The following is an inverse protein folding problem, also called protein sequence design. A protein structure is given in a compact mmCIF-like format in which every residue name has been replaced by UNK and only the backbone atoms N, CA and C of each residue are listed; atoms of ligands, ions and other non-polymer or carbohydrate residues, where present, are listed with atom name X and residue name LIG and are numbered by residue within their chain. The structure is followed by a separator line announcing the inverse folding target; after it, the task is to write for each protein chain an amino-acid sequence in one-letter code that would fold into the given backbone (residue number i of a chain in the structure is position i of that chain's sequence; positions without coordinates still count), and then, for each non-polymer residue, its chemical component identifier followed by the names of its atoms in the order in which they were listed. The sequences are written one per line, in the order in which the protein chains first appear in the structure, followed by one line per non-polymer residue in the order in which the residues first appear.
data_IF_683681615387
#
_entry.id   IF_683681615387
#
_cell.length_a   1.000
_cell.length_b   1.000
_cell.length_c   1.000
_cell.angle_alpha   90.00
_cell.angle_beta   90.00
_cell.angle_gamma   90.00
#
_symmetry.space_group_name_H-M   'P 1'
#
loop_
_entity.id
_entity.type
_entity.pdbx_description
1 polymer ?
#
# COMPACT_ATOMS: atom_id res chain seq x y z
N UNK A 1 -17.11 -13.41 3.13
CA UNK A 1 -16.32 -12.54 4.02
C UNK A 1 -16.86 -11.17 3.88
N UNK A 2 -16.87 -10.12 5.13
CA UNK A 2 -16.94 -8.76 4.83
C UNK A 2 -16.24 -8.01 4.04
N UNK A 3 -16.47 -7.34 3.09
CA UNK A 3 -15.15 -6.44 2.16
C UNK A 3 -13.95 -5.67 3.41
N UNK A 4 -14.68 -5.33 4.55
CA UNK A 4 -13.99 -5.04 5.53
C UNK A 4 -12.72 -5.37 6.07
N UNK A 5 -13.12 -6.73 6.54
CA UNK A 5 -11.74 -7.91 6.71
C UNK A 5 -11.09 -8.12 5.89
N UNK A 6 -11.85 -8.40 4.53
CA UNK A 6 -10.89 -8.61 3.30
C UNK A 6 -9.61 -7.62 3.29
N UNK A 7 -10.12 -6.05 3.44
CA UNK A 7 -9.65 -5.23 2.80
C UNK A 7 -8.68 -5.09 4.53
N UNK A 8 -8.16 -5.42 5.52
CA UNK A 8 -7.59 -5.53 6.26
C UNK A 8 -6.59 -6.73 6.50
N UNK A 9 -7.44 -7.50 6.02
CA UNK A 9 -6.46 -9.13 6.07
C UNK A 9 -5.55 -8.86 4.41
N UNK A 10 -5.82 -8.16 3.48
CA UNK A 10 -4.95 -7.61 2.30
C UNK A 10 -4.53 -6.98 2.80
N UNK A 11 -4.55 -6.29 3.21
CA UNK A 11 -3.40 -4.67 3.56
C UNK A 11 -2.35 -5.52 4.64
N UNK A 12 -2.61 -6.48 5.68
CA UNK A 12 -1.48 -6.77 6.54
C UNK A 12 -0.71 -8.08 5.92
N UNK A 13 -1.33 -8.66 4.77
CA UNK A 13 -0.67 -9.61 4.06
C UNK A 13 0.46 -9.02 2.85
N UNK A 14 -0.04 -7.33 2.38
CA UNK A 14 0.94 -6.95 1.95
C UNK A 14 2.32 -6.28 2.20
N UNK A 15 1.94 -5.46 4.00
CA UNK A 15 2.94 -5.73 4.21
C UNK A 15 3.88 -6.59 4.98
N UNK A 16 3.12 -8.00 5.44
CA UNK A 16 3.98 -8.88 5.46
C UNK A 16 5.03 -9.34 4.62
N UNK A 17 4.24 -9.53 3.55
CA UNK A 17 4.97 -10.10 2.13
C UNK A 17 6.49 -8.72 1.88
N UNK A 18 6.39 -7.77 2.24
CA UNK A 18 7.26 -6.72 1.64
C UNK A 18 8.69 -6.32 2.97
N UNK A 19 7.80 -7.14 4.29
CA UNK A 19 8.86 -7.28 5.20
C UNK A 19 9.63 -8.45 5.04
N UNK A 20 9.11 -9.75 4.33
CA UNK A 20 9.75 -10.63 3.91
C UNK A 20 10.74 -10.81 2.62
N UNK A 21 10.27 -9.37 1.81
CA UNK A 21 10.82 -8.78 0.68
C UNK A 21 12.61 -8.26 1.11
N UNK A 22 11.98 -7.02 2.29
CA UNK A 22 13.14 -6.61 2.46
C UNK A 22 14.58 -7.45 3.33
N UNK A 23 13.60 -8.24 4.13
CA UNK A 23 14.43 -9.49 4.61
C UNK A 23 15.39 -10.21 3.79
N UNK A 24 14.77 -10.32 2.30
CA UNK A 24 15.31 -11.18 1.57
C UNK A 24 16.35 -10.27 0.75
N UNK A 25 16.17 -9.04 0.88
CA UNK A 25 17.21 -8.06 0.47
C UNK A 25 18.27 -8.16 1.47
N UNK A 26 17.93 -8.03 2.74
CA UNK A 26 19.15 -7.62 3.52
C UNK A 26 20.00 -9.06 3.26
N UNK A 27 19.47 -10.11 3.30
CA UNK A 27 19.92 -11.29 3.63
C UNK A 27 20.91 -11.66 2.38
N UNK A 28 20.56 -11.47 1.06
CA UNK A 28 21.56 -11.28 -0.19
C UNK A 28 22.24 -10.58 -0.34
N UNK A 29 22.60 -9.40 1.07
CA UNK A 29 23.46 -8.43 0.92
C UNK A 29 23.36 -7.58 -0.13
N UNK A 30 21.80 -6.83 -0.59
CA UNK A 30 21.66 -5.53 -1.45
C UNK A 30 20.97 -5.85 -2.16
N UNK A 31 19.75 -4.97 -2.66
CA UNK A 31 19.13 -4.84 -3.74
C UNK A 31 19.50 -5.45 -5.24
N UNK A 32 18.91 -6.24 -5.69
CA UNK A 32 18.95 -6.65 -6.99
C UNK A 32 19.62 -8.69 -7.13
N UNK A 33 19.68 -8.56 -5.81
CA UNK A 33 20.42 -10.01 -5.29
C UNK A 33 20.04 -10.99 -4.85
N UNK A 34 18.53 -10.87 -4.62
CA UNK A 34 18.01 -12.07 -4.18
C UNK A 34 16.99 -12.28 -4.96
N UNK A 35 16.77 -13.92 -5.84
CA UNK A 35 15.61 -14.34 -6.63
C UNK A 35 14.28 -14.23 -6.14
N UNK A 36 13.96 -14.16 -4.74
CA UNK A 36 12.83 -14.02 -3.76
C UNK A 36 12.49 -12.22 -3.71
N UNK A 37 13.42 -11.17 -4.36
CA UNK A 37 13.01 -9.83 -4.31
C UNK A 37 11.63 -9.68 -5.12
N UNK A 38 11.49 -9.91 -6.68
CA UNK A 38 10.61 -9.72 -7.30
C UNK A 38 9.39 -10.45 -6.91
N UNK A 39 9.51 -11.92 -6.77
CA UNK A 39 8.54 -12.18 -6.52
C UNK A 39 7.46 -11.96 -5.74
N UNK A 40 8.37 -11.35 -4.42
CA UNK A 40 7.49 -11.11 -3.17
C UNK A 40 6.76 -9.56 -3.41
N UNK A 41 7.72 -8.81 -3.86
CA UNK A 41 7.29 -7.57 -4.54
C UNK A 41 6.05 -7.44 -5.40
N UNK A 42 5.71 -8.72 -6.31
CA UNK A 42 4.87 -8.65 -7.13
C UNK A 42 3.46 -9.49 -6.19
N UNK A 43 3.82 -9.98 -5.00
CA UNK A 43 2.95 -10.61 -4.25
C UNK A 43 2.59 -10.00 -3.18
N UNK A 44 3.25 -8.64 -3.10
CA UNK A 44 2.61 -7.99 -1.59
C UNK A 44 1.97 -6.55 -2.89
N UNK A 45 2.20 -6.19 -3.86
CA UNK A 45 1.40 -5.52 -4.40
C UNK A 45 -0.14 -5.70 -5.20
N UNK A 46 -0.13 -7.31 -5.33
CA UNK A 46 -1.13 -7.97 -5.57
C UNK A 46 -1.84 -8.20 -4.39
N UNK A 47 -1.48 -8.54 -3.12
CA UNK A 47 -2.29 -7.62 -1.86
C UNK A 47 -2.54 -6.39 -1.94
N UNK A 48 -1.93 -5.75 -1.83
CA UNK A 48 -1.84 -4.19 -1.78
C UNK A 48 -3.14 -3.53 -2.81
N UNK A 49 -3.38 -3.80 -3.93
CA UNK A 49 -4.25 -4.07 -5.20
C UNK A 49 -5.40 -4.39 -4.70
N UNK A 50 -5.69 -5.77 -4.06
CA UNK A 50 -7.04 -6.32 -3.00
C UNK A 50 -7.17 -5.46 -2.27
N UNK A 51 -6.13 -5.70 -1.10
CA UNK A 51 -6.65 -4.17 0.16
C UNK A 51 -7.33 -2.83 -0.26
N UNK A 52 -6.95 -2.30 -1.42
CA UNK A 52 -7.25 -1.02 -2.10
C UNK A 52 -8.71 -1.22 -2.09
N UNK A 53 -9.00 -2.09 -3.39
CA UNK A 53 -10.38 -2.31 -4.10
C UNK A 53 -11.38 -2.33 -2.88
N UNK A 54 -11.15 -3.67 -1.62
CA UNK A 54 -11.66 -3.81 -0.83
C UNK A 54 -12.11 -2.63 -0.23
N UNK A 55 -11.51 -2.05 0.35
CA UNK A 55 -11.22 -0.56 1.30
C UNK A 55 -12.25 0.45 0.74
N UNK A 56 -12.03 0.46 -0.72
CA UNK A 56 -13.24 1.38 -1.56
C UNK A 56 -14.46 0.68 -1.67
N UNK A 57 -14.37 -0.39 -1.42
CA UNK A 57 -15.78 -1.37 -1.86
C UNK A 57 -16.66 -1.02 -0.39
N UNK A 58 -15.73 -1.36 0.77
CA UNK A 58 -16.18 -1.65 1.95
C UNK A 58 -16.56 -0.18 2.15
N UNK A 59 -16.06 1.02 1.72
CA UNK A 59 -16.38 2.46 1.90
C UNK A 59 -17.30 3.25 1.79
N UNK A 60 -17.75 2.24 0.38
CA UNK A 60 -18.98 3.06 -0.87
C UNK A 60 -20.09 1.99 -0.66
N UNK A 61 -20.34 1.30 0.68
CA UNK A 61 -20.86 0.32 0.32
C UNK A 61 -22.66 0.47 -0.13
N UNK A 62 -22.92 1.61 0.71
CA UNK A 62 -24.55 2.13 0.06
C UNK A 62 -24.65 3.32 -0.99
N UNK A 63 -23.52 3.73 -1.89
CA UNK A 63 -23.52 4.45 -2.46
C UNK A 63 -23.72 4.66 -3.87
N UNK A 64 -24.67 5.46 -4.38
CA UNK A 64 -24.51 5.64 -5.87
C UNK A 64 -23.25 5.20 -6.81
N UNK A 65 -23.98 4.44 -8.38
CA UNK A 65 -22.51 3.73 -8.70
C UNK A 65 -21.18 4.96 -9.03
N UNK A 66 -22.02 6.24 -9.37
CA UNK A 66 -21.16 7.50 -9.50
C UNK A 66 -20.04 7.97 -8.79
N UNK A 67 -20.78 7.22 -6.90
CA UNK A 67 -19.92 8.00 -6.12
C UNK A 67 -18.85 7.39 -5.86
N UNK A 68 -18.92 5.90 -6.23
CA UNK A 68 -17.73 4.44 -6.16
C UNK A 68 -16.76 4.93 -7.63
N UNK A 69 -17.01 5.11 -8.61
CA UNK A 69 -16.00 5.73 -10.02
C UNK A 69 -15.29 7.17 -9.19
N UNK A 70 -15.63 8.09 -8.91
CA UNK A 70 -15.35 9.15 -8.13
C UNK A 70 -14.37 8.81 -6.97
N UNK A 71 -14.67 7.86 -6.15
CA UNK A 71 -14.03 7.50 -4.95
C UNK A 71 -12.29 6.29 -5.48
N UNK A 72 -12.51 5.70 -6.29
CA UNK A 72 -11.91 5.12 -7.26
C UNK A 72 -10.47 6.09 -7.75
N UNK A 73 -11.34 7.14 -8.55
CA UNK A 73 -10.43 8.53 -9.09
C UNK A 73 -10.08 8.97 -8.08
N UNK A 74 -10.56 9.69 -6.94
CA UNK A 74 -10.13 9.67 -5.71
C UNK A 74 -9.30 9.22 -5.18
N UNK A 75 -8.83 8.11 -4.75
CA UNK A 75 -7.74 7.35 -4.30
C UNK A 75 -6.69 7.21 -5.17
N UNK A 76 -6.56 7.01 -6.81
CA UNK A 76 -5.86 7.05 -7.62
C UNK A 76 -5.25 8.36 -7.67
N UNK A 77 -5.58 9.87 -7.46
CA UNK A 77 -5.75 10.57 -7.36
C UNK A 77 -4.25 11.14 -6.33
N UNK A 78 -5.20 10.69 -5.04
CA UNK A 78 -4.87 10.78 -3.65
C UNK A 78 -2.84 9.61 -3.01
N UNK A 79 -2.93 8.85 -4.18
CA UNK A 79 -2.01 7.98 -4.39
C UNK A 79 -1.03 8.68 -5.22
N UNK A 80 -1.08 9.04 -6.29
CA UNK A 80 -0.08 9.98 -7.30
C UNK A 80 0.39 11.22 -6.21
N UNK A 81 -0.42 11.74 -5.57
CA UNK A 81 0.29 13.08 -4.88
C UNK A 81 0.62 12.23 -3.21
N UNK A 82 0.56 11.21 -3.14
CA UNK A 82 1.49 10.61 -1.85
C UNK A 82 2.71 10.01 -2.15
N UNK A 83 2.85 9.42 -3.42
CA UNK A 83 3.58 9.06 -4.35
C UNK A 83 4.86 10.45 -4.42
N UNK A 84 4.09 11.66 -4.63
CA UNK A 84 4.85 12.94 -4.72
C UNK A 84 5.31 13.35 -3.66
N UNK A 85 4.96 13.66 -2.92
CA UNK A 85 4.93 13.80 -1.46
C UNK A 85 6.24 13.17 -1.01
N UNK A 86 6.46 12.20 -1.11
CA UNK A 86 7.54 10.82 -0.97
C UNK A 86 8.89 10.95 -1.64
N UNK A 87 8.67 11.44 -3.01
CA UNK A 87 9.60 11.77 -3.89
C UNK A 87 10.18 13.44 -3.08
N UNK A 88 9.36 14.47 -2.82
CA UNK A 88 10.00 15.38 -2.12
C UNK A 88 10.97 15.53 -0.64
N UNK A 89 10.09 14.17 -0.07
CA UNK A 89 10.80 13.98 0.94
C UNK A 89 11.99 13.12 0.78
N UNK A 90 12.25 12.39 0.27
CA UNK A 90 13.26 11.94 -0.27
C UNK A 90 14.73 12.32 -1.10
N UNK A 91 14.02 13.49 -1.50
CA UNK A 91 15.09 14.60 -2.18
C UNK A 91 15.78 14.94 -1.29
N UNK A 92 15.27 15.68 -0.12
CA UNK A 92 15.56 16.53 1.08
C UNK A 92 16.63 15.34 2.13
N UNK A 93 16.14 13.96 1.76
CA UNK A 93 16.96 13.09 2.58
C UNK A 93 18.42 12.53 2.14
N UNK A 94 18.02 12.23 0.49
CA UNK A 94 18.17 11.77 -0.51
C UNK A 94 20.32 12.73 -1.03
N UNK A 95 20.98 12.78 -0.10
CA UNK A 95 22.14 13.21 -1.10
C UNK A 95 23.19 12.31 -1.27
N UNK A 96 22.89 11.32 -2.43
CA UNK A 96 23.79 11.23 -4.09
C UNK A 96 22.50 10.48 -4.55
N UNK A 97 23.42 11.18 -5.83
CA UNK A 97 22.36 11.02 -7.19
C UNK A 97 21.69 9.26 -7.28
N UNK A 98 22.55 8.35 -6.75
CA UNK A 98 23.08 6.56 -7.15
C UNK A 98 21.64 6.14 -6.36
N UNK A 99 22.24 6.12 -4.91
CA UNK A 99 20.82 5.50 -3.90
C UNK A 99 19.39 6.18 -3.83
N UNK A 100 19.40 7.47 -4.62
CA UNK A 100 17.92 8.07 -4.22
C UNK A 100 16.58 7.48 -4.74
N UNK A 101 17.00 6.84 -5.75
CA UNK A 101 16.14 6.23 -6.60
C UNK A 101 15.18 4.86 -6.00
N UNK A 102 16.37 4.06 -5.42
CA UNK A 102 16.10 2.60 -4.56
C UNK A 102 15.31 3.04 -3.27
N UNK A 103 15.87 4.17 -2.79
CA UNK A 103 15.53 4.63 -1.15
C UNK A 103 13.89 4.87 -1.62
N UNK A 104 13.85 5.77 -2.72
CA UNK A 104 11.65 6.05 -2.84
C UNK A 104 11.34 5.41 -3.11
N UNK A 105 11.82 4.23 -4.00
CA UNK A 105 10.81 2.98 -4.33
C UNK A 105 10.69 2.27 -3.23
N UNK A 106 11.31 1.99 -2.01
CA UNK A 106 11.08 1.25 -0.82
C UNK A 106 9.73 2.15 -0.08
N UNK A 107 10.55 3.08 0.04
CA UNK A 107 9.76 4.58 0.71
C UNK A 107 8.43 4.51 0.91
N UNK A 108 8.28 4.82 -0.86
CA UNK A 108 6.93 5.41 -1.01
C UNK A 108 6.25 3.71 -1.12
N UNK A 109 6.65 2.45 -0.97
CA UNK A 109 6.05 1.00 -0.75
C UNK A 109 5.92 1.48 0.37
N UNK A 110 6.51 1.32 1.71
CA UNK A 110 6.02 1.29 2.62
C UNK A 110 5.50 1.89 3.56
N UNK A 111 5.10 3.51 2.89
CA UNK A 111 3.97 4.60 3.32
C UNK A 111 3.00 4.74 2.81
N UNK A 112 2.73 3.56 1.28
CA UNK A 112 1.27 3.19 0.79
C UNK A 112 0.58 2.17 1.62
N UNK A 113 1.45 1.39 1.95
CA UNK A 113 1.09 0.02 3.00
C UNK A 113 0.45 0.68 4.35
N UNK A 114 1.75 1.33 5.06
CA UNK A 114 0.91 1.84 6.02
C UNK A 114 -0.53 2.45 6.08
N UNK A 115 -0.24 3.57 5.03
CA UNK A 115 -1.83 4.34 4.73
C UNK A 115 -2.98 3.76 4.76
N UNK A 116 -2.50 2.50 4.02
CA UNK A 116 -3.83 1.09 3.50
C UNK A 116 -4.80 0.28 4.41
N UNK A 117 -3.26 -0.21 4.95
CA UNK A 117 -3.47 -0.65 6.44
C UNK A 117 -4.11 -0.13 7.79
N UNK A 118 -3.59 1.28 7.58
CA UNK A 118 -4.26 2.07 8.77
C UNK A 118 -5.95 2.75 8.33
N UNK A 119 -5.67 3.08 7.18
CA UNK A 119 -7.53 3.27 6.56
C UNK A 119 -8.04 2.01 6.66
N UNK A 120 -7.94 0.84 6.70
CA UNK A 120 -8.92 -0.62 6.75
C UNK A 120 -8.67 -0.89 8.13
N UNK A 121 -8.12 -0.69 9.00
CA UNK A 121 -8.39 -0.50 10.48
C UNK A 121 -9.01 0.10 10.80
N UNK A 122 -9.05 1.86 10.63
CA UNK A 122 -9.94 2.82 11.19
C UNK A 122 -11.02 2.29 11.03
N UNK A 123 -11.55 2.15 9.00
CA UNK A 123 -12.83 1.62 8.65
C UNK A 123 -13.20 1.03 9.39
N UNK A 124 -12.72 -0.49 9.76
CA UNK A 124 -13.72 -1.75 11.06
C UNK A 124 -13.73 -1.10 12.35
N UNK A 125 -13.25 -0.43 12.60
CA UNK A 125 -13.57 0.42 14.35
C UNK A 125 -14.48 1.51 13.93
N UNK A 126 -14.70 2.32 12.76
CA UNK A 126 -15.61 3.15 13.21
C UNK A 126 -17.36 2.91 12.46
N UNK A 127 -17.17 1.63 11.67
CA UNK A 127 -19.25 0.95 11.31
C UNK A 127 -19.32 0.79 12.93
N UNK A 128 -20.34 0.83 13.32
CA UNK A 128 -21.25 1.00 14.43
C UNK A 128 -21.81 -1.11 14.00
N UNK A 129 -21.76 -1.32 15.29
CA UNK A 129 -22.61 -3.34 15.23
C UNK A 129 -23.57 -3.46 14.56
N UNK A 130 -24.12 -2.14 14.22
CA UNK A 130 -25.47 -2.66 13.99
C UNK A 130 -26.61 -2.47 13.13
N UNK A 131 -26.17 -3.53 11.98
CA UNK A 131 -26.65 -3.22 10.98
C UNK A 131 -28.01 -5.13 11.05
#
# INVERSE_FOLDING_TARGET
MNAHRLALWAAVAAVIIWALKAAAIGVAGGPGRSPLEDPLFFGGLLAFVIAVVALVTAATGGARRWTRVLSFVGVVVAGALLTFAVGAIVEVMGGQEGSAHWLWGEVNLWVSALVVLTASAVLIRVRPRWA
#
